data_IF_547655993775
#
_entry.id   IF_547655993775
#
_cell.length_a   1.000
_cell.length_b   1.000
_cell.length_c   1.000
_cell.angle_alpha   90.00
_cell.angle_beta   90.00
_cell.angle_gamma   90.00
#
_symmetry.space_group_name_H-M   'P 1'
#
loop_
_entity.id
_entity.type
_entity.pdbx_description
1 polymer ?
#
# COMPACT_ATOMS: atom_id res chain seq x y z
N UNK A 1 25.03 -20.81 31.12
CA UNK A 1 24.29 -20.58 30.57
C UNK A 1 24.51 -20.36 29.04
N UNK A 2 26.01 -19.46 28.56
CA UNK A 2 26.08 -19.49 27.28
C UNK A 2 26.64 -21.29 26.78
N UNK A 3 27.67 -21.61 27.81
CA UNK A 3 28.02 -23.05 27.63
C UNK A 3 26.89 -23.90 27.16
N UNK A 4 25.84 -23.95 28.18
CA UNK A 4 24.46 -24.94 28.51
C UNK A 4 24.29 -24.57 27.27
N UNK A 5 23.61 -23.40 26.46
CA UNK A 5 23.28 -23.56 25.26
C UNK A 5 24.05 -23.99 24.29
N UNK A 6 25.10 -23.74 23.82
CA UNK A 6 26.05 -24.71 23.08
C UNK A 6 25.78 -26.03 23.45
N UNK A 7 26.01 -26.64 24.63
CA UNK A 7 25.80 -27.73 24.80
C UNK A 7 24.20 -28.45 24.36
N UNK A 8 23.10 -27.70 24.72
CA UNK A 8 22.12 -28.14 24.36
C UNK A 8 21.85 -28.33 22.66
N UNK A 9 22.45 -27.50 22.10
CA UNK A 9 22.58 -27.23 20.53
C UNK A 9 23.29 -27.98 19.72
N UNK A 10 24.33 -28.74 20.31
CA UNK A 10 24.98 -29.65 19.79
C UNK A 10 24.23 -30.81 20.19
N UNK A 11 23.24 -30.87 21.27
CA UNK A 11 22.18 -32.49 22.04
C UNK A 11 21.30 -32.45 20.48
N UNK A 12 20.78 -30.84 20.19
CA UNK A 12 19.81 -30.89 19.13
C UNK A 12 20.33 -30.86 17.57
N UNK A 13 21.57 -31.19 16.93
CA UNK A 13 22.37 -31.32 15.94
C UNK A 13 21.98 -32.70 15.31
N UNK A 14 22.03 -33.90 15.92
CA UNK A 14 21.69 -34.99 15.38
C UNK A 14 20.17 -35.10 14.80
N UNK A 15 19.01 -34.50 15.53
CA UNK A 15 17.55 -34.26 15.75
C UNK A 15 17.53 -33.43 14.16
N UNK A 16 18.46 -32.18 14.22
CA UNK A 16 18.40 -31.47 12.93
C UNK A 16 18.89 -32.19 11.71
N UNK A 17 20.41 -32.69 11.92
CA UNK A 17 20.64 -34.22 10.48
C UNK A 17 19.76 -34.91 10.07
N UNK A 18 18.67 -35.55 10.89
CA UNK A 18 17.90 -36.36 10.19
C UNK A 18 16.72 -35.49 10.07
N UNK A 19 16.27 -34.50 10.30
CA UNK A 19 15.13 -33.80 10.01
C UNK A 19 15.48 -33.33 7.98
N UNK A 20 17.23 -33.10 7.95
CA UNK A 20 18.27 -32.40 7.12
C UNK A 20 18.16 -33.42 5.94
N UNK A 21 17.88 -35.29 6.55
CA UNK A 21 18.26 -36.36 5.12
C UNK A 21 16.74 -36.22 5.04
N UNK A 22 15.93 -36.43 5.74
CA UNK A 22 14.31 -36.65 5.35
C UNK A 22 13.81 -35.62 4.67
N UNK A 23 14.82 -33.94 4.81
CA UNK A 23 13.97 -33.07 3.97
C UNK A 23 14.56 -33.34 2.18
N UNK A 24 16.00 -34.02 2.49
CA UNK A 24 16.95 -34.34 0.95
C UNK A 24 16.01 -35.45 0.29
N UNK A 25 15.56 -36.30 0.75
CA UNK A 25 14.61 -37.65 0.40
C UNK A 25 13.39 -36.96 0.01
N UNK A 26 12.72 -35.50 0.78
CA UNK A 26 11.60 -35.15 0.14
C UNK A 26 12.10 -34.67 -1.16
N UNK A 27 13.06 -33.72 -0.86
CA UNK A 27 13.40 -33.03 -2.72
C UNK A 27 13.93 -34.11 -3.45
N UNK A 28 14.71 -35.37 -3.31
CA UNK A 28 14.66 -36.34 -4.30
C UNK A 28 12.67 -36.61 -5.04
N UNK A 29 12.31 -37.14 -4.13
CA UNK A 29 11.05 -37.17 -4.61
C UNK A 29 9.92 -35.89 -5.05
N UNK A 30 10.36 -34.74 -5.00
CA UNK A 30 9.77 -33.45 -5.57
C UNK A 30 10.30 -33.79 -7.06
N UNK A 31 11.27 -34.19 -7.32
CA UNK A 31 12.19 -34.27 -8.49
C UNK A 31 12.17 -32.60 -9.16
N UNK A 32 13.41 -32.32 -10.29
CA UNK A 32 13.77 -31.54 -10.92
C UNK A 32 13.84 -31.99 -12.45
N UNK A 33 13.03 -31.17 -13.41
CA UNK A 33 12.14 -30.16 -13.11
C UNK A 33 11.05 -30.13 -12.41
N UNK A 34 10.37 -29.25 -11.96
CA UNK A 34 8.56 -29.42 -11.47
C UNK A 34 8.17 -28.48 -12.68
N UNK A 35 7.02 -28.81 -12.73
CA UNK A 35 6.17 -27.88 -13.81
C UNK A 35 5.25 -27.37 -13.06
N UNK A 36 4.25 -26.14 -13.35
CA UNK A 36 3.37 -25.18 -12.34
C UNK A 36 2.46 -25.53 -13.40
N UNK A 37 0.79 -26.02 -12.67
CA UNK A 37 -0.35 -26.17 -13.09
C UNK A 37 -1.13 -25.60 -11.86
N UNK A 38 -3.21 -25.58 -12.06
CA UNK A 38 -3.84 -25.04 -11.34
C UNK A 38 -4.31 -25.95 -10.68
N UNK A 39 -4.93 -26.28 -9.30
CA UNK A 39 -5.90 -26.86 -8.55
C UNK A 39 -7.09 -26.58 -9.46
N UNK A 40 -8.01 -27.45 -10.37
CA UNK A 40 -9.43 -27.24 -10.53
C UNK A 40 -10.63 -27.54 -9.40
N UNK A 41 -10.38 -28.94 -8.77
CA UNK A 41 -10.76 -29.30 -7.96
C UNK A 41 -10.36 -30.44 -6.96
N UNK A 42 -10.69 -30.56 -5.83
CA UNK A 42 -10.58 -31.85 -4.91
C UNK A 42 -11.10 -32.73 -4.77
N UNK A 43 -10.69 -33.77 -5.06
CA UNK A 43 -11.95 -34.65 -5.44
C UNK A 43 -11.64 -35.88 -3.82
N UNK A 44 -10.44 -36.19 -3.74
CA UNK A 44 -10.94 -37.04 -2.36
C UNK A 44 -9.46 -36.43 -1.63
N UNK A 45 -8.71 -37.24 -0.20
CA UNK A 45 -7.90 -36.59 0.73
C UNK A 45 -6.28 -36.94 0.18
N UNK A 46 -6.69 -37.29 -1.40
CA UNK A 46 -4.98 -37.68 -2.18
C UNK A 46 -5.18 -37.66 -3.12
N UNK A 47 -6.51 -36.72 -3.97
CA UNK A 47 -6.47 -36.60 -5.46
C UNK A 47 -7.50 -35.43 -5.83
N UNK A 48 -6.61 -35.20 -6.73
CA UNK A 48 -7.02 -33.52 -7.24
C UNK A 48 -7.13 -33.79 -9.23
N UNK A 49 -8.32 -32.78 -9.27
CA UNK A 49 -8.18 -32.91 -10.68
C UNK A 49 -7.11 -31.60 -11.00
N UNK A 50 -6.51 -31.59 -11.62
CA UNK A 50 -5.13 -30.16 -11.92
C UNK A 50 -4.85 -30.17 -13.85
N UNK A 51 -5.23 -28.25 -14.00
CA UNK A 51 -5.26 -28.29 -15.24
C UNK A 51 -3.57 -27.76 -15.32
N UNK A 52 -2.90 -28.41 -16.48
CA UNK A 52 -1.42 -27.46 -16.50
C UNK A 52 -1.72 -26.53 -17.63
N UNK A 53 -0.87 -25.91 -18.03
CA UNK A 53 -0.58 -24.31 -18.46
C UNK A 53 -0.79 -24.51 -19.87
N UNK A 54 -0.93 -25.45 -20.50
CA UNK A 54 -1.17 -25.83 -22.13
C UNK A 54 -1.71 -27.11 -22.48
N UNK A 55 -3.12 -28.13 -20.99
CA UNK A 55 -2.84 -29.53 -21.33
C UNK A 55 -4.44 -29.57 -20.72
N UNK A 56 -5.04 -29.98 -21.21
CA UNK A 56 -6.28 -31.18 -20.76
C UNK A 56 -5.85 -31.28 -19.32
N UNK A 57 -6.87 -31.64 -18.50
CA UNK A 57 -7.23 -31.59 -17.04
C UNK A 57 -6.57 -33.11 -16.95
N UNK A 58 -5.88 -33.33 -15.68
CA UNK A 58 -5.47 -34.56 -15.20
C UNK A 58 -5.79 -34.79 -13.86
N UNK A 59 -6.36 -36.50 -13.60
CA UNK A 59 -6.66 -36.90 -12.24
C UNK A 59 -4.99 -37.51 -11.67
N UNK A 60 -4.75 -36.78 -10.70
CA UNK A 60 -3.47 -36.47 -10.21
C UNK A 60 -3.35 -37.12 -8.34
N UNK A 61 -2.92 -37.76 -8.20
CA UNK A 61 -2.34 -38.13 -6.44
C UNK A 61 -1.70 -36.60 -5.88
N UNK A 62 -2.01 -36.63 -4.66
CA UNK A 62 -1.15 -35.69 -3.71
C UNK A 62 -0.24 -36.17 -2.64
N UNK A 63 0.94 -36.06 -2.65
CA UNK A 63 2.17 -36.41 -1.99
C UNK A 63 1.58 -36.22 -0.83
N UNK A 64 2.12 -36.67 0.31
CA UNK A 64 1.95 -36.67 1.71
C UNK A 64 2.56 -35.53 2.34
N UNK A 65 3.29 -35.47 1.86
CA UNK A 65 3.80 -33.77 2.53
C UNK A 65 3.72 -32.62 2.60
N UNK A 66 2.29 -32.64 1.69
CA UNK A 66 1.50 -31.33 0.56
C UNK A 66 0.73 -30.91 1.93
N UNK A 67 0.58 -29.77 2.85
CA UNK A 67 -0.52 -29.60 3.44
C UNK A 67 -1.69 -29.03 2.64
N UNK A 68 -2.83 -30.12 3.41
CA UNK A 68 -3.94 -30.46 2.75
C UNK A 68 -4.83 -29.37 2.60
N UNK A 69 -4.68 -28.43 3.60
CA UNK A 69 -5.63 -27.48 4.83
C UNK A 69 -5.27 -25.89 3.89
N UNK A 70 -4.28 -25.95 3.13
CA UNK A 70 -4.24 -24.65 2.56
C UNK A 70 -4.33 -25.11 0.71
N UNK A 71 -4.93 -26.53 0.72
CA UNK A 71 -5.12 -26.46 -0.94
C UNK A 71 -6.98 -25.80 -1.70
N UNK A 72 -6.89 -24.81 -1.85
CA UNK A 72 -7.98 -23.57 -2.62
C UNK A 72 -8.12 -23.97 -3.98
N UNK A 73 -9.03 -24.59 -4.50
CA UNK A 73 -9.42 -24.36 -6.02
C UNK A 73 -8.95 -23.21 -6.49
N UNK A 74 -8.60 -23.08 -7.64
CA UNK A 74 -7.59 -22.20 -8.42
C UNK A 74 -6.72 -21.69 -7.54
N UNK A 75 -5.88 -22.29 -6.74
CA UNK A 75 -4.54 -22.14 -6.10
C UNK A 75 -3.20 -22.44 -7.44
N UNK A 76 -2.21 -22.13 -7.85
CA UNK A 76 -0.99 -22.78 -8.36
C UNK A 76 -0.20 -23.39 -7.90
N UNK A 77 -0.12 -24.81 -8.42
CA UNK A 77 0.98 -26.21 -7.77
C UNK A 77 1.85 -26.45 -8.49
N UNK A 78 2.63 -26.55 -7.68
CA UNK A 78 4.19 -27.38 -8.17
C UNK A 78 3.65 -28.86 -8.31
N UNK A 79 4.03 -29.07 -9.47
CA UNK A 79 3.62 -30.94 -10.34
C UNK A 79 5.25 -31.58 -10.18
N UNK A 80 5.19 -32.75 -10.24
CA UNK A 80 6.30 -33.36 -10.92
C UNK A 80 6.29 -33.69 -12.42
N UNK A 81 6.87 -33.22 -13.05
CA UNK A 81 7.20 -33.45 -14.42
C UNK A 81 6.82 -34.95 -15.25
N UNK A 82 7.01 -36.12 -14.60
CA UNK A 82 6.63 -37.09 -15.24
C UNK A 82 5.32 -37.95 -14.17
N UNK A 83 5.16 -37.55 -13.37
CA UNK A 83 4.57 -38.29 -12.83
C UNK A 83 2.90 -37.52 -12.81
N UNK A 84 2.62 -36.36 -12.99
CA UNK A 84 1.63 -34.75 -12.75
C UNK A 84 1.47 -35.40 -11.18
N UNK A 85 1.89 -35.73 -10.58
CA UNK A 85 1.42 -35.37 -8.78
C UNK A 85 1.52 -34.16 -8.43
N UNK A 86 0.69 -34.24 -7.40
CA UNK A 86 1.07 -32.33 -6.67
C UNK A 86 2.02 -32.80 -5.15
N UNK A 87 3.66 -31.84 -5.94
CA UNK A 87 4.41 -31.83 -4.94
C UNK A 87 4.55 -31.18 -4.36
N UNK A 88 3.70 -29.39 -4.22
CA UNK A 88 3.62 -28.42 -3.48
C UNK A 88 2.75 -27.49 -3.83
N UNK A 89 2.63 -26.29 -3.60
CA UNK A 89 1.82 -25.33 -3.24
C UNK A 89 2.75 -24.67 -3.83
N UNK A 90 2.88 -24.07 -5.17
CA UNK A 90 3.27 -22.39 -5.10
C UNK A 90 2.84 -21.38 -4.49
N UNK A 91 3.26 -21.02 -3.82
CA UNK A 91 2.53 -19.37 -2.72
C UNK A 91 2.16 -18.57 -3.83
N UNK A 92 1.15 -18.30 -3.54
CA UNK A 92 0.29 -17.01 -4.86
C UNK A 92 1.22 -16.38 -4.86
N UNK A 93 1.66 -16.51 -6.63
CA UNK A 93 2.09 -15.30 -7.60
C UNK A 93 1.23 -14.23 -6.86
N UNK A 94 1.81 -13.61 -6.30
CA UNK A 94 1.12 -11.96 -6.28
C UNK A 94 1.51 -11.39 -7.91
N UNK A 95 0.49 -11.19 -8.50
CA UNK A 95 0.04 -10.36 -9.69
C UNK A 95 1.62 -10.04 -10.17
N UNK A 96 2.61 -9.83 -10.65
CA UNK A 96 3.49 -8.99 -10.97
C UNK A 96 3.53 -7.88 -11.01
N UNK A 97 2.72 -7.16 -11.52
CA UNK A 97 1.75 -5.89 -11.60
C UNK A 97 1.34 -5.56 -10.07
N UNK A 98 0.90 -6.11 -9.12
CA UNK A 98 0.81 -5.42 -7.37
C UNK A 98 1.76 -5.71 -6.58
N UNK A 99 3.05 -6.66 -7.22
CA UNK A 99 4.28 -6.72 -6.88
C UNK A 99 4.96 -5.08 -7.44
N UNK A 100 4.34 -4.68 -8.26
CA UNK A 100 5.09 -3.56 -8.45
C UNK A 100 4.04 -1.98 -7.66
N UNK A 101 2.82 -2.46 -7.03
CA UNK A 101 2.49 -1.63 -6.02
C UNK A 101 3.48 -1.65 -4.85
N UNK A 102 3.90 -0.23 -4.71
CA UNK A 102 5.29 -0.23 -3.76
C UNK A 102 5.09 -0.43 -2.38
N UNK A 103 5.22 -1.84 -1.88
CA UNK A 103 5.43 -1.75 -0.52
C UNK A 103 6.59 -0.97 -0.38
N UNK A 104 6.29 0.18 0.38
CA UNK A 104 7.69 0.97 0.73
C UNK A 104 7.67 0.93 2.11
N UNK A 105 8.80 0.11 2.40
CA UNK A 105 9.28 0.33 3.65
C UNK A 105 9.01 1.81 4.11
N UNK A 106 8.67 2.05 6.24
CA UNK A 106 7.81 3.31 6.30
C UNK A 106 8.68 4.63 5.76
N UNK A 107 8.46 5.31 5.18
CA UNK A 107 8.96 6.02 4.18
C UNK A 107 9.65 7.48 5.80
N UNK A 108 10.77 8.10 5.39
CA UNK A 108 11.74 8.65 6.71
C UNK A 108 10.70 9.53 7.07
N UNK A 109 9.54 10.37 6.45
CA UNK A 109 9.34 11.60 6.52
C UNK A 109 8.14 11.48 8.27
N UNK A 110 8.57 12.36 8.77
CA UNK A 110 7.91 12.41 9.92
C UNK A 110 6.91 13.83 10.06
N UNK A 111 5.56 13.45 11.34
CA UNK A 111 5.04 15.01 11.16
C UNK A 111 6.22 15.98 12.00
N UNK A 112 6.62 15.98 12.07
CA UNK A 112 7.78 17.19 12.82
C UNK A 112 8.44 17.77 11.18
N UNK A 113 8.32 16.94 9.93
CA UNK A 113 8.94 17.93 9.01
C UNK A 113 7.57 18.57 7.86
N UNK A 114 6.54 18.71 8.65
CA UNK A 114 5.52 19.02 7.88
C UNK A 114 4.70 20.38 8.90
N UNK A 115 4.93 21.24 8.62
CA UNK A 115 4.89 23.01 9.17
C UNK A 115 3.05 23.14 9.25
N UNK A 116 2.68 23.53 10.08
CA UNK A 116 1.17 24.36 10.18
C UNK A 116 -0.11 23.63 10.02
N UNK A 117 0.09 22.36 9.82
CA UNK A 117 -1.41 21.65 9.74
C UNK A 117 -1.88 20.77 10.61
N UNK A 118 -1.60 21.38 11.64
CA UNK A 118 -1.82 20.61 12.85
C UNK A 118 -3.33 20.10 13.28
N UNK A 119 -4.36 21.00 12.92
CA UNK A 119 -5.70 20.23 12.69
C UNK A 119 -6.05 18.99 12.13
N UNK A 120 -5.38 18.77 10.75
CA UNK A 120 -5.25 18.38 9.92
C UNK A 120 -4.48 16.54 10.23
N UNK A 121 -3.48 17.58 10.80
CA UNK A 121 -2.92 15.82 11.58
C UNK A 121 -3.75 15.67 12.38
N UNK A 122 -4.17 16.06 13.48
CA UNK A 122 -5.11 15.81 14.67
C UNK A 122 -5.77 14.68 13.76
N UNK A 123 -6.80 15.21 12.88
CA UNK A 123 -7.63 14.28 12.32
C UNK A 123 -7.29 13.73 11.48
N UNK A 124 -5.85 12.98 11.13
CA UNK A 124 -5.80 11.81 10.29
C UNK A 124 -5.25 10.92 11.54
N UNK A 125 -4.59 11.48 12.46
CA UNK A 125 -4.22 10.58 13.75
C UNK A 125 -5.83 9.92 14.42
N UNK A 126 -6.73 10.30 14.63
CA UNK A 126 -7.72 10.41 15.50
C UNK A 126 -8.21 9.02 14.11
N UNK A 127 -8.10 9.38 12.68
CA UNK A 127 -8.87 8.53 11.73
C UNK A 127 -8.02 6.91 11.69
N UNK A 128 -6.97 7.22 12.09
CA UNK A 128 -5.96 6.06 11.39
C UNK A 128 -4.66 5.48 11.94
N UNK A 129 -3.94 6.14 13.08
CA UNK A 129 -3.21 5.98 13.65
C UNK A 129 -4.10 5.60 15.59
N UNK A 130 -4.85 6.10 15.88
CA UNK A 130 -5.41 5.75 16.97
C UNK A 130 -6.04 4.40 17.29
N UNK A 131 -6.83 4.07 16.10
CA UNK A 131 -7.61 2.41 15.95
C UNK A 131 -6.71 1.66 15.90
N UNK A 132 -5.33 1.72 15.25
CA UNK A 132 -4.15 1.07 15.39
C UNK A 132 -3.29 0.87 16.47
N UNK A 133 -3.11 1.88 17.44
CA UNK A 133 -2.62 1.72 18.42
C UNK A 133 -3.23 1.61 19.89
N UNK A 134 -4.40 2.00 19.74
CA UNK A 134 -5.56 1.94 21.15
C UNK A 134 -6.72 1.70 20.15
N UNK A 135 -7.30 0.48 19.81
CA UNK A 135 -8.49 -0.23 19.88
C UNK A 135 -9.64 -0.48 20.92
N UNK A 136 -8.58 -1.04 22.25
CA UNK A 136 -9.95 -0.71 23.50
C UNK A 136 -10.52 0.59 23.67
N UNK A 137 -9.66 1.41 23.24
CA UNK A 137 -10.69 3.08 23.61
C UNK A 137 -12.13 3.15 22.22
N UNK A 138 -12.01 2.11 21.39
CA UNK A 138 -12.97 2.20 20.52
C UNK A 138 -13.87 0.74 21.24
N UNK A 139 -13.81 -0.04 21.48
CA UNK A 139 -14.52 -1.23 22.16
C UNK A 139 -15.31 -0.75 23.27
N UNK A 140 -14.32 -0.28 24.69
CA UNK A 140 -15.40 0.44 25.35
C UNK A 140 -16.46 1.41 25.22
N UNK A 141 -16.14 2.20 23.84
CA UNK A 141 -16.80 3.53 23.99
C UNK A 141 -18.31 2.54 22.74
N UNK A 142 -17.88 1.21 22.34
CA UNK A 142 -18.64 0.51 21.45
C UNK A 142 -19.19 1.40 20.19
N UNK A 143 -18.08 2.03 19.63
CA UNK A 143 -18.03 2.68 18.42
C UNK A 143 -17.22 1.85 17.45
N UNK A 144 -17.63 1.99 16.04
CA UNK A 144 -16.95 1.25 15.15
C UNK A 144 -15.37 2.67 14.35
N UNK A 145 -14.44 2.15 14.51
CA UNK A 145 -13.38 3.44 14.08
C UNK A 145 -13.61 4.01 12.19
N UNK A 146 -13.49 4.36 12.10
CA UNK A 146 -13.72 5.40 10.84
C UNK A 146 -12.94 4.51 9.84
N UNK A 147 -13.66 4.08 8.71
CA UNK A 147 -13.06 2.89 7.49
C UNK A 147 -11.88 4.20 6.76
N UNK A 148 -12.67 5.46 5.96
CA UNK A 148 -12.15 5.65 4.94
C UNK A 148 -11.98 7.54 5.41
N UNK A 149 -10.50 7.99 4.77
CA UNK A 149 -10.33 9.28 4.85
C UNK A 149 -10.08 9.70 3.87
N UNK A 150 -10.59 11.02 3.33
CA UNK A 150 -10.44 11.65 2.17
C UNK A 150 -9.28 12.84 2.00
N UNK A 151 -8.41 13.54 1.44
CA UNK A 151 -7.67 14.24 1.38
C UNK A 151 -7.78 15.30 0.03
N UNK A 152 -8.02 16.46 -0.02
CA UNK A 152 -8.63 17.17 -0.63
C UNK A 152 -7.95 18.76 -0.66
N UNK A 153 -8.10 19.50 -1.50
CA UNK A 153 -7.02 20.60 -1.51
C UNK A 153 -6.36 21.03 -2.71
N UNK A 154 -5.97 22.25 -2.44
CA UNK A 154 -5.00 22.70 -3.93
C UNK A 154 -3.43 21.87 -4.04
N UNK A 155 -2.50 21.59 -5.28
CA UNK A 155 -2.09 20.75 -5.58
C UNK A 155 -0.37 21.31 -4.67
N UNK A 156 0.80 20.83 -3.99
CA UNK A 156 0.91 21.47 -3.08
C UNK A 156 1.30 21.56 -1.99
N UNK A 157 0.27 21.61 -1.70
CA UNK A 157 -0.54 21.49 0.17
C UNK A 157 0.53 20.44 0.66
N UNK A 158 0.66 19.45 0.33
CA UNK A 158 1.42 18.01 1.29
C UNK A 158 0.81 17.08 1.79
N UNK A 159 -0.20 17.13 0.67
CA UNK A 159 -1.33 16.04 0.88
C UNK A 159 -0.60 14.80 1.04
N UNK A 160 0.73 14.00 0.17
CA UNK A 160 1.42 13.05 -0.10
C UNK A 160 2.13 13.06 1.21
N UNK A 161 2.79 14.14 1.66
CA UNK A 161 3.88 14.20 2.69
C UNK A 161 3.28 13.91 4.15
N UNK A 162 1.91 14.32 4.37
CA UNK A 162 1.37 13.87 5.04
C UNK A 162 0.57 12.00 5.49
N UNK A 163 0.29 11.73 4.20
CA UNK A 163 0.68 10.24 3.98
C UNK A 163 1.46 9.53 4.42
N UNK A 164 2.82 10.03 3.96
CA UNK A 164 3.83 9.39 3.93
C UNK A 164 4.24 9.35 5.51
N UNK A 165 3.86 10.87 6.49
CA UNK A 165 4.43 10.88 7.82
C UNK A 165 3.53 9.79 8.51
N UNK A 166 2.31 9.66 8.15
CA UNK A 166 1.80 8.68 8.91
C UNK A 166 1.54 6.93 8.55
N UNK A 167 2.46 6.46 7.50
CA UNK A 167 3.13 5.27 7.38
C UNK A 167 4.26 5.09 8.15
N UNK A 168 4.82 6.27 8.18
CA UNK A 168 6.17 6.47 9.19
C UNK A 168 5.61 6.19 10.75
N UNK A 169 4.58 6.55 11.48
CA UNK A 169 4.15 6.65 12.59
C UNK A 169 3.27 4.96 13.12
N UNK A 170 2.85 4.82 12.32
CA UNK A 170 1.81 3.29 12.38
C UNK A 170 2.66 2.04 12.29
N UNK A 171 3.89 2.14 11.79
CA UNK A 171 4.59 0.85 11.50
C UNK A 171 3.69 -0.39 10.82
N UNK A 172 2.59 0.39 10.11
CA UNK A 172 1.89 -0.76 9.32
C UNK A 172 2.30 -0.90 7.70
N UNK A 173 1.92 -1.87 7.28
CA UNK A 173 2.39 -2.10 5.55
C UNK A 173 1.72 -0.75 5.03
N UNK A 174 2.63 -0.10 4.07
CA UNK A 174 2.06 0.67 3.08
C UNK A 174 2.08 0.60 1.75
N UNK A 175 0.65 0.52 1.76
CA UNK A 175 0.60 0.24 -0.25
C UNK A 175 0.48 1.27 -1.04
N UNK A 176 0.78 1.77 -1.89
CA UNK A 176 0.80 3.05 -2.44
C UNK A 176 0.45 3.31 -3.85
N UNK A 177 -0.41 3.54 -4.33
CA UNK A 177 -1.45 3.30 -5.88
C UNK A 177 -1.57 4.59 -6.45
N UNK A 178 -1.18 4.99 -7.61
CA UNK A 178 -1.54 6.19 -8.05
C UNK A 178 -3.03 5.75 -9.14
N UNK A 179 -3.92 6.64 -8.68
CA UNK A 179 -5.32 6.27 -9.69
C UNK A 179 -5.03 6.15 -11.01
N UNK A 180 -3.89 7.07 -11.82
CA UNK A 180 -3.70 6.43 -13.67
C UNK A 180 -3.51 5.31 -13.56
N UNK A 181 -2.84 4.69 -12.66
CA UNK A 181 -2.70 3.07 -12.49
C UNK A 181 -3.52 2.28 -12.56
N UNK A 182 -4.78 2.54 -12.23
CA UNK A 182 -5.76 1.64 -11.64
C UNK A 182 -6.36 1.59 -13.85
N UNK A 183 -6.29 2.43 -14.43
CA UNK A 183 -6.51 2.55 -15.82
C UNK A 183 -5.91 1.21 -16.87
N UNK A 184 -6.50 0.75 -16.91
CA UNK A 184 -5.39 -0.13 -17.73
C UNK A 184 -6.18 -0.20 -19.59
N UNK A 185 -5.23 -0.93 -20.31
CA UNK A 185 -5.71 -0.86 -22.08
C UNK A 185 -6.70 -1.95 -22.11
N UNK A 186 -6.44 -3.17 -21.30
CA UNK A 186 -7.36 -4.29 -21.69
C UNK A 186 -8.66 -4.38 -20.81
N UNK A 187 -9.68 -4.95 -21.42
CA UNK A 187 -11.07 -5.01 -20.94
C UNK A 187 -11.04 -5.70 -19.34
N UNK A 188 -11.22 -5.49 -18.24
CA UNK A 188 -11.26 -6.39 -17.36
C UNK A 188 -10.15 -6.54 -16.24
N UNK A 189 -8.63 -6.10 -16.93
CA UNK A 189 -7.75 -6.30 -16.05
C UNK A 189 -8.19 -4.91 -14.99
N UNK A 190 -8.46 -3.67 -15.15
CA UNK A 190 -8.64 -2.79 -14.30
C UNK A 190 -9.58 -3.25 -12.57
N UNK A 191 -11.00 -3.52 -13.16
CA UNK A 191 -11.26 -4.44 -11.58
C UNK A 191 -10.61 -5.55 -10.86
N UNK A 192 -9.77 -6.19 -11.89
CA UNK A 192 -8.80 -7.24 -11.35
C UNK A 192 -8.15 -6.81 -10.58
N UNK A 193 -7.26 -5.96 -11.13
CA UNK A 193 -5.97 -5.06 -10.44
C UNK A 193 -6.27 -4.14 -9.07
N UNK A 194 -7.88 -3.97 -9.14
CA UNK A 194 -8.31 -3.44 -7.71
C UNK A 194 -8.66 -4.46 -6.61
N UNK A 195 -9.33 -5.85 -7.11
CA UNK A 195 -9.36 -7.01 -5.99
C UNK A 195 -7.91 -7.57 -5.49
N UNK A 196 -7.25 -7.77 -6.38
CA UNK A 196 -5.70 -7.91 -5.98
C UNK A 196 -5.05 -7.35 -4.75
N UNK A 197 -5.13 -5.57 -5.05
CA UNK A 197 -4.87 -5.02 -4.45
C UNK A 197 -5.84 -5.13 -3.42
N UNK A 198 -6.60 -4.91 -3.06
CA UNK A 198 -7.26 -5.40 -1.46
C UNK A 198 -7.24 -6.50 -0.91
N UNK A 199 -6.63 -7.68 -1.90
CA UNK A 199 -6.47 -9.05 -1.12
C UNK A 199 -5.28 -8.91 -0.71
N UNK A 200 -4.07 -8.41 -1.37
CA UNK A 200 -2.96 -7.85 -0.63
C UNK A 200 -2.87 -7.59 0.73
N UNK A 201 -3.79 -6.16 0.55
CA UNK A 201 -3.79 -5.62 1.56
C UNK A 201 -4.67 -5.75 3.37
N UNK A 202 -5.05 -6.82 2.77
CA UNK A 202 -5.95 -8.13 3.59
C UNK A 202 -5.23 -8.97 3.99
N UNK A 203 -4.13 -9.72 3.41
CA UNK A 203 -3.00 -10.60 3.61
C UNK A 203 -1.49 -10.04 4.63
N UNK A 204 -1.72 -8.75 4.50
CA UNK A 204 -0.78 -7.99 5.22
C UNK A 204 -1.37 -6.91 5.66
N UNK A 205 -2.17 -7.08 6.76
CA UNK A 205 -2.66 -7.11 7.65
C UNK A 205 -2.20 -6.86 9.32
N UNK A 206 -2.24 -5.47 10.12
CA UNK A 206 -2.40 -3.93 9.37
C UNK A 206 -1.78 -3.84 8.37
N UNK A 207 -3.01 -2.95 7.45
CA UNK A 207 -2.38 -2.36 6.03
C UNK A 207 -3.13 -0.94 6.32
N UNK A 208 -2.14 0.25 5.59
CA UNK A 208 -2.78 1.38 5.05
C UNK A 208 -2.36 1.37 3.14
N UNK A 209 -4.10 1.43 2.47
CA UNK A 209 -3.68 1.56 1.48
C UNK A 209 -3.93 3.42 0.98
N UNK A 210 -2.96 3.75 0.61
CA UNK A 210 -2.88 4.91 -0.18
C UNK A 210 -3.41 5.09 -1.66
N UNK A 211 -4.29 6.06 -1.92
CA UNK A 211 -4.67 5.97 -3.36
C UNK A 211 -4.43 6.97 -3.53
N UNK A 212 -3.40 7.87 -4.35
CA UNK A 212 -3.20 9.33 -5.51
C UNK A 212 -3.76 9.43 -6.09
N UNK A 213 -3.95 11.02 -6.27
CA UNK A 213 -4.86 11.46 -7.62
C UNK A 213 -6.03 10.57 -8.11
N UNK A 214 -6.73 10.16 -6.89
CA UNK A 214 -8.11 9.44 -7.27
C UNK A 214 -8.58 9.80 -8.37
N UNK A 215 -8.73 11.18 -8.12
CA UNK A 215 -9.67 12.00 -9.90
C UNK A 215 -9.44 11.43 -10.93
N UNK A 216 -8.77 10.83 -11.12
CA UNK A 216 -7.87 10.09 -12.78
C UNK A 216 -9.30 9.17 -13.22
N UNK A 217 -9.85 8.25 -11.91
CA UNK A 217 -10.38 7.44 -11.95
C UNK A 217 -12.18 7.81 -11.86
N UNK A 218 -11.93 8.87 -10.57
CA UNK A 218 -13.44 8.92 -10.05
C UNK A 218 -14.15 10.27 -10.70
N UNK A 219 -13.58 10.72 -12.12
CA UNK A 219 -14.67 11.30 -12.51
C UNK A 219 -15.89 11.48 -13.03
N UNK A 220 -17.44 12.01 -11.97
CA UNK A 220 -18.68 12.04 -12.67
C UNK A 220 -18.87 12.13 -14.19
N UNK A 221 -18.74 11.13 -14.95
CA UNK A 221 -19.32 10.73 -16.29
C UNK A 221 -21.10 10.66 -16.34
N UNK A 222 -21.52 11.71 -17.30
CA UNK A 222 -23.24 11.41 -17.26
C UNK A 222 -23.11 10.37 -18.34
N UNK A 223 -22.50 10.43 -18.96
CA UNK A 223 -22.81 9.77 -20.50
C UNK A 223 -21.40 8.82 -21.33
N UNK A 224 -21.24 7.56 -20.86
CA UNK A 224 -19.95 6.92 -21.68
C UNK A 224 -20.40 6.52 -22.52
N UNK A 225 -20.05 7.50 -23.96
CA UNK A 225 -20.27 7.52 -25.16
C UNK A 225 -19.13 6.39 -25.82
N UNK A 226 -17.47 5.86 -25.12
CA UNK A 226 -16.55 5.71 -25.71
C UNK A 226 -16.30 4.27 -24.81
N UNK A 227 -16.08 3.46 -25.97
CA UNK A 227 -15.76 1.82 -24.82
C UNK A 227 -14.36 1.95 -24.00
N UNK A 228 -13.46 2.81 -23.05
CA UNK A 228 -12.40 3.29 -22.79
C UNK A 228 -13.17 3.90 -21.17
N UNK A 229 -14.78 4.73 -21.37
CA UNK A 229 -14.88 5.21 -20.64
C UNK A 229 -15.72 4.38 -19.71
N UNK A 230 -16.80 3.17 -20.15
CA UNK A 230 -17.18 2.27 -19.85
C UNK A 230 -16.09 1.33 -18.74
N UNK A 231 -15.32 1.51 -19.58
CA UNK A 231 -13.93 0.45 -18.59
C UNK A 231 -13.74 1.15 -16.97
N UNK A 232 -13.30 2.56 -17.38
CA UNK A 232 -12.62 3.48 -16.09
C UNK A 232 -13.85 3.07 -15.33
N UNK A 233 -15.50 3.32 -15.46
CA UNK A 233 -16.17 2.83 -14.61
C UNK A 233 -16.60 2.07 -14.07
N UNK A 234 -16.50 0.71 -14.78
CA UNK A 234 -16.48 -0.47 -13.99
C UNK A 234 -15.12 -0.56 -13.06
N UNK A 235 -13.97 -0.44 -13.26
CA UNK A 235 -12.84 0.00 -11.97
C UNK A 235 -13.23 0.45 -11.24
N UNK A 236 -13.95 1.76 -11.02
CA UNK A 236 -14.53 2.85 -10.37
C UNK A 236 -15.50 2.16 -9.33
N UNK A 237 -16.44 1.09 -10.17
CA UNK A 237 -17.62 0.08 -9.19
C UNK A 237 -16.97 -0.77 -8.45
N UNK A 238 -16.34 -1.27 -8.91
CA UNK A 238 -15.24 -2.41 -8.19
C UNK A 238 -14.82 -1.47 -7.33
N UNK A 239 -13.74 -0.77 -7.09
CA UNK A 239 -13.26 0.27 -5.95
C UNK A 239 -14.26 0.58 -4.66
N UNK A 240 -16.05 0.74 -5.69
CA UNK A 240 -16.84 1.11 -4.35
C UNK A 240 -17.01 -0.29 -3.91
N UNK A 241 -17.13 -1.21 -4.51
CA UNK A 241 -17.53 -2.26 -3.77
C UNK A 241 -16.47 -3.00 -2.67
N UNK A 242 -15.25 -3.07 -3.10
CA UNK A 242 -14.38 -3.37 -2.34
C UNK A 242 -14.30 -2.22 -0.79
N UNK A 243 -14.70 -1.28 -1.35
CA UNK A 243 -15.01 -0.13 -0.34
C UNK A 243 -15.57 -0.64 0.89
N UNK A 244 -17.00 -0.68 0.52
CA UNK A 244 -17.90 -1.12 1.29
C UNK A 244 -18.19 -2.30 1.59
N UNK A 245 -17.68 -3.26 0.34
CA UNK A 245 -17.21 -5.17 1.62
C UNK A 245 -16.42 -5.34 2.59
N UNK A 246 -16.33 -4.08 3.54
CA UNK A 246 -15.05 -4.43 4.58
C UNK A 246 -15.79 -4.35 5.95
N UNK A 247 -17.20 -4.35 6.08
CA UNK A 247 -17.92 -4.92 7.29
C UNK A 247 -17.44 -5.97 7.58
N UNK A 248 -16.95 -7.17 7.17
CA UNK A 248 -16.07 -8.29 7.69
C UNK A 248 -14.60 -8.32 7.06
N UNK A 249 -13.91 -7.74 6.87
CA UNK A 249 -12.76 -7.71 6.27
C UNK A 249 -11.36 -6.92 6.97
N UNK A 250 -10.90 -7.16 8.12
CA UNK A 250 -9.44 -7.01 8.84
C UNK A 250 -9.75 -5.24 9.23
N UNK A 251 -8.39 -4.94 9.54
CA UNK A 251 -7.48 -4.06 10.11
C UNK A 251 -6.63 -2.76 8.76
N UNK A 252 -7.62 -2.79 7.76
CA UNK A 252 -7.06 -2.07 6.62
C UNK A 252 -7.42 -0.99 6.60
N UNK A 253 -6.92 0.14 6.45
CA UNK A 253 -7.08 1.70 6.50
C UNK A 253 -7.06 2.45 4.83
N UNK A 254 -8.08 2.86 4.45
CA UNK A 254 -8.34 3.79 3.33
C UNK A 254 -7.89 5.15 3.36
N UNK A 255 -6.73 5.49 2.33
CA UNK A 255 -6.57 7.15 2.27
C UNK A 255 -6.69 7.31 0.80
N UNK A 256 -7.34 8.42 0.77
CA UNK A 256 -7.45 8.95 -1.16
C UNK A 256 -7.46 10.29 -0.57
N UNK A 257 -6.12 10.69 -1.75
CA UNK A 257 -5.74 12.06 -1.83
C UNK A 257 -6.24 12.14 -3.87
N UNK A 258 -7.36 13.62 -3.08
CA UNK A 258 -7.50 14.23 -4.81
C UNK A 258 -7.04 15.85 -4.77
N UNK A 259 -6.95 16.74 -5.92
CA UNK A 259 -6.96 17.77 -5.72
C UNK A 259 -8.47 18.84 -6.17
N UNK A 260 -9.65 17.75 -6.50
CA UNK A 260 -10.74 18.12 -6.98
C UNK A 260 -11.79 17.52 -6.50
N UNK A 261 -12.11 17.66 -5.56
CA UNK A 261 -13.32 16.87 -4.47
C UNK A 261 -14.79 17.03 -5.16
N UNK A 262 -15.18 18.20 -5.66
CA UNK A 262 -16.08 18.54 -6.88
C UNK A 262 -16.30 17.23 -8.24
N UNK A 263 -15.28 17.20 -8.50
CA UNK A 263 -15.42 16.44 -9.40
C UNK A 263 -15.26 15.02 -9.53
N UNK A 264 -15.81 13.90 -8.08
CA UNK A 264 -15.28 12.68 -7.90
C UNK A 264 -17.02 12.57 -7.37
N UNK A 265 -17.24 11.45 -7.96
CA UNK A 265 -18.55 10.95 -7.75
C UNK A 265 -19.13 10.61 -6.59
N UNK A 266 -20.17 11.50 -6.20
CA UNK A 266 -20.75 11.56 -4.65
C UNK A 266 -20.90 10.38 -4.41
N UNK A 267 -20.80 8.92 -5.23
CA UNK A 267 -21.25 7.73 -4.37
C UNK A 267 -19.96 7.50 -3.33
N UNK A 268 -18.51 8.01 -4.17
CA UNK A 268 -17.39 7.63 -3.30
C UNK A 268 -17.57 8.71 -1.85
N UNK A 269 -18.08 10.02 -1.68
CA UNK A 269 -18.58 10.74 -0.75
C UNK A 269 -19.15 10.17 0.20
N UNK A 270 -20.20 9.42 0.14
CA UNK A 270 -21.21 8.85 1.07
C UNK A 270 -20.65 7.94 2.43
N UNK A 271 -21.06 8.77 3.63
CA UNK A 271 -20.74 7.87 4.98
C UNK A 271 -20.95 6.71 4.62
N UNK A 272 -19.87 5.72 5.45
CA UNK A 272 -19.84 4.37 5.78
C UNK A 272 -19.04 3.69 3.91
N UNK A 273 -18.44 4.98 3.42
CA UNK A 273 -17.10 4.74 2.48
C UNK A 273 -16.05 5.54 2.73
N UNK A 274 -16.19 6.71 2.94
CA UNK A 274 -15.14 7.86 3.52
C UNK A 274 -15.84 8.66 4.66
N UNK A 275 -15.21 8.62 5.95
CA UNK A 275 -16.14 8.91 6.68
C UNK A 275 -15.49 10.32 7.54
N UNK A 276 -14.33 10.38 7.33
CA UNK A 276 -13.80 11.83 6.69
C UNK A 276 -13.08 12.58 5.46
N UNK A 277 -13.75 13.76 5.72
CA UNK A 277 -13.08 14.97 4.70
C UNK A 277 -12.39 15.56 5.05
N UNK A 278 -10.74 15.82 5.00
CA UNK A 278 -10.06 16.58 5.49
C UNK A 278 -9.43 17.71 4.15
N UNK A 279 -9.57 19.07 4.59
CA UNK A 279 -9.55 19.87 4.00
C UNK A 279 -7.83 20.25 3.66
N UNK A 280 -7.11 20.50 2.49
CA UNK A 280 -5.73 21.22 3.35
C UNK A 280 -6.03 22.93 2.25
N UNK A 281 -6.10 23.89 2.79
CA UNK A 281 -6.05 25.18 2.85
C UNK A 281 -4.35 25.60 2.01
N UNK A 282 -4.63 26.53 1.48
CA UNK A 282 -2.82 27.23 1.43
C UNK A 282 -2.53 27.82 2.73
N UNK A 283 -1.41 27.45 2.77
CA UNK A 283 -0.85 27.98 3.83
C UNK A 283 -0.83 29.37 4.14
N UNK A 284 -1.13 30.00 5.83
CA UNK A 284 -0.98 31.51 6.28
C UNK A 284 0.04 31.70 6.37
N UNK A 285 0.35 32.85 7.00
CA UNK A 285 1.70 33.53 6.86
C UNK A 285 2.24 33.00 7.89
N UNK A 286 1.61 32.27 9.08
CA UNK A 286 2.25 31.63 10.37
C UNK A 286 2.63 30.60 9.60
N UNK A 287 2.34 29.39 9.19
CA UNK A 287 2.36 28.42 8.67
C UNK A 287 3.65 28.44 7.24
N UNK A 288 3.56 29.69 6.39
CA UNK A 288 4.77 30.08 5.18
C UNK A 288 5.86 30.19 6.10
N UNK A 289 5.71 30.47 7.30
CA UNK A 289 7.04 31.02 8.29
C UNK A 289 7.64 29.36 8.78
N UNK A 290 6.45 28.54 9.42
CA UNK A 290 6.95 27.43 9.88
C UNK A 290 7.48 26.50 8.91
N UNK A 291 7.76 26.08 7.30
CA UNK A 291 7.37 25.84 6.33
C UNK A 291 8.71 26.54 6.08
N UNK A 292 9.30 27.06 5.75
CA UNK A 292 10.51 27.82 5.45
C UNK A 292 11.71 27.59 6.45
N UNK A 293 11.23 27.76 7.89
CA UNK A 293 11.95 27.40 8.89
C UNK A 293 12.53 25.93 8.73
N UNK A 294 11.25 24.88 8.78
CA UNK A 294 12.09 23.38 8.14
C UNK A 294 12.91 23.56 6.63
N UNK A 295 12.78 23.69 5.81
CA UNK A 295 13.30 23.45 4.19
C UNK A 295 14.86 24.50 5.03
N UNK A 296 15.19 25.36 5.48
CA UNK A 296 16.15 26.42 5.64
C UNK A 296 16.93 25.20 6.87
N UNK A 297 16.73 25.01 7.64
CA UNK A 297 17.27 23.93 8.88
C UNK A 297 18.21 23.35 8.85
N UNK A 298 18.30 22.38 6.96
CA UNK A 298 19.49 21.85 6.95
C UNK A 298 20.41 22.58 6.31
N UNK A 299 20.33 24.39 5.59
CA UNK A 299 20.79 25.06 4.91
C UNK A 299 21.78 25.97 5.62
N UNK A 300 23.01 26.26 5.46
CA UNK A 300 23.85 27.38 6.10
C UNK A 300 23.24 28.86 4.79
N UNK A 301 22.58 29.38 5.57
CA UNK A 301 21.99 30.62 5.41
C UNK A 301 23.48 31.90 6.11
N UNK A 302 23.21 32.76 5.26
CA UNK A 302 24.12 34.06 5.63
C UNK A 302 23.03 34.99 6.74
N UNK A 303 23.92 35.77 7.42
CA UNK A 303 23.36 36.49 8.61
C UNK A 303 22.23 37.71 8.00
N UNK A 304 22.62 38.06 6.57
CA UNK A 304 21.97 38.88 5.84
C UNK A 304 20.14 38.47 5.60
N UNK A 305 20.15 37.24 5.45
CA UNK A 305 18.70 36.11 5.11
C UNK A 305 17.69 36.84 6.17
N UNK A 306 16.88 37.43 5.70
CA UNK A 306 15.60 37.56 6.03
C UNK A 306 14.45 36.94 5.78
N UNK A 307 13.93 36.06 6.76
CA UNK A 307 12.65 35.14 5.85
C UNK A 307 11.73 35.78 6.00
N UNK A 308 11.50 36.69 7.04
CA UNK A 308 10.05 37.58 7.10
C UNK A 308 10.13 38.36 6.23
N UNK A 309 10.86 38.73 5.15
CA UNK A 309 10.57 39.30 3.84
C UNK A 309 9.88 38.34 3.06
N UNK A 310 10.83 37.37 2.75
CA UNK A 310 9.30 36.26 2.16
C UNK A 310 8.62 35.97 2.61
N UNK A 311 7.83 35.80 3.67
CA UNK A 311 7.02 35.09 4.21
C UNK A 311 5.45 36.33 4.36
N UNK A 312 6.02 37.73 4.36
CA UNK A 312 4.91 38.78 4.03
C UNK A 312 4.86 39.04 2.43
N UNK A 313 5.23 38.57 2.00
CA UNK A 313 5.09 38.46 0.11
C UNK A 313 3.81 38.18 -0.21
N UNK A 314 2.90 38.90 -0.87
CA UNK A 314 1.47 38.70 -0.88
C UNK A 314 1.40 37.38 -1.97
N UNK A 315 2.22 36.89 -2.52
CA UNK A 315 1.98 35.83 -3.63
C UNK A 315 1.11 34.70 -2.84
N UNK A 316 0.56 33.69 -3.37
CA UNK A 316 -0.08 32.60 -3.17
C UNK A 316 0.93 31.33 -2.85
N UNK A 317 1.99 31.35 -2.07
CA UNK A 317 2.89 29.81 -2.37
C UNK A 317 2.17 29.06 -1.49
N UNK A 318 2.82 27.84 -2.50
CA UNK A 318 1.77 26.29 -1.88
C UNK A 318 3.38 26.14 -0.82
N UNK A 319 3.32 25.11 -0.49
CA UNK A 319 4.52 24.52 0.50
C UNK A 319 5.13 23.89 -0.79
N UNK A 320 5.10 23.22 -1.82
CA UNK A 320 5.69 22.99 -2.84
C UNK A 320 6.64 24.22 -3.05
N UNK A 321 5.75 25.27 -3.39
CA UNK A 321 7.06 26.32 -4.42
C UNK A 321 7.84 27.18 -3.09
N UNK A 322 7.65 26.74 -1.80
CA UNK A 322 8.19 27.02 -1.15
C UNK A 322 9.68 26.39 -0.56
N UNK A 323 9.58 24.94 -0.93
CA UNK A 323 10.64 24.20 -0.91
C UNK A 323 11.78 24.39 -1.90
N UNK A 324 10.92 24.68 -3.92
CA UNK A 324 11.31 25.04 -5.07
C UNK A 324 12.40 26.18 -4.39
N UNK A 325 12.00 26.97 -4.31
CA UNK A 325 12.56 28.65 -4.07
C UNK A 325 14.08 28.57 -3.27
N UNK A 326 13.58 27.42 -1.74
CA UNK A 326 15.09 27.31 -1.19
C UNK A 326 15.87 26.49 -1.89
N UNK A 327 15.52 25.19 -2.71
CA UNK A 327 15.86 24.26 -3.22
C UNK A 327 17.09 25.32 -4.46
N UNK A 328 16.13 26.01 -5.28
CA UNK A 328 16.99 26.84 -6.48
C UNK A 328 18.13 27.82 -5.45
N UNK A 329 17.44 28.28 -4.20
CA UNK A 329 18.91 29.24 -3.45
C UNK A 329 20.09 28.55 -3.32
N UNK A 330 19.85 27.28 -3.19
CA UNK A 330 21.29 26.18 -2.68
C UNK A 330 21.81 26.17 -3.95
N UNK A 331 21.06 25.84 -5.16
CA UNK A 331 21.85 25.55 -6.39
C UNK A 331 22.61 26.88 -6.96
N UNK A 332 21.79 27.94 -6.93
CA UNK A 332 22.63 29.57 -7.21
C UNK A 332 23.82 29.48 -6.05
N UNK A 333 23.89 29.33 -5.01
CA UNK A 333 25.03 29.33 -4.04
C UNK A 333 26.16 28.68 -4.88
N UNK A 334 25.82 26.86 -4.68
CA UNK A 334 26.49 26.61 -5.39
C UNK A 334 27.22 26.68 -7.20
N UNK A 335 26.02 27.22 -7.68
CA UNK A 335 26.78 27.68 -8.97
C UNK A 335 28.25 28.82 -8.96
N UNK A 336 27.90 29.76 -7.99
CA UNK A 336 28.53 30.78 -7.94
C UNK A 336 30.04 29.86 -6.38
N UNK A 337 29.83 28.86 -6.30
CA UNK A 337 30.94 28.17 -5.35
C UNK A 337 30.97 28.64 -3.94
N UNK A 338 29.58 29.45 -3.64
CA UNK A 338 29.40 29.47 -2.23
C UNK A 338 28.92 28.62 -1.34
N UNK A 339 29.74 28.24 -0.23
CA UNK A 339 28.85 27.20 0.83
C UNK A 339 27.88 28.37 1.40
N UNK A 340 27.04 29.55 1.56
CA UNK A 340 26.39 29.99 2.47
C UNK A 340 25.61 30.60 1.19
N UNK A 341 24.31 30.49 1.87
CA UNK A 341 22.85 31.09 0.63
C UNK A 341 22.98 32.44 0.84
N UNK A 342 22.46 33.17 0.16
CA UNK A 342 22.79 34.86 0.72
C UNK A 342 20.91 35.48 -0.31
#
# INVERSE_FOLDING_TARGET
MEEEFVANQERLKPQEEKTEEDRSKVDDLRGSPMSVGNLEELIDENHAIVSSSVGPEYYVGILSFVDKDQLEPGCAILMHNKVLSVVGLLQDEVDPMVSVMKVEKAPLESYADIGGLDAQIQEIKEAVELPLTHPELYEDIGIKPPKGVILYGEPGTGKTLLAKAVANSTSATFLRVVGSELIQKYLGDGPKLVRELFRVADDLSPSIVFIDEIDAVGTKRYDAHSGGEREIQRTMLELLNQLDGFDSRGDVKVILATNKIESLDPALLRPGRIDRKIEFPLPDIKTRRRIFQIHTSRMTLADDVNLEEFVMTKDEFSGADIKAICTEAGLLALRERRMKVI
#
